data_IF_716881147811
#
_entry.id   IF_716881147811
#
_cell.length_a   1.000
_cell.length_b   1.000
_cell.length_c   1.000
_cell.angle_alpha   90.00
_cell.angle_beta   90.00
_cell.angle_gamma   90.00
#
_symmetry.space_group_name_H-M   'P 1'
#
loop_
_entity.id
_entity.type
_entity.pdbx_description
1 polymer ?
#
# COMPACT_ATOMS: atom_id res chain seq x y z
N UNK A 1 -21.13 2.07 -34.24
CA UNK A 1 -20.77 1.20 -33.07
C UNK A 1 -20.16 1.70 -31.32
N UNK A 2 -21.36 1.41 -30.88
CA UNK A 2 -20.93 2.45 -29.24
C UNK A 2 -20.53 1.20 -28.66
N UNK A 3 -19.17 2.07 -28.25
CA UNK A 3 -18.03 0.67 -27.08
C UNK A 3 -19.31 1.22 -25.81
N UNK A 4 -18.96 -0.10 -25.52
CA UNK A 4 -19.78 -0.65 -23.99
C UNK A 4 -18.61 0.34 -23.29
N UNK A 5 -19.31 0.16 -21.64
CA UNK A 5 -18.72 0.91 -20.29
C UNK A 5 -17.87 -0.40 -19.93
N UNK A 6 -16.61 0.56 -19.88
CA UNK A 6 -15.91 -0.77 -19.12
C UNK A 6 -16.68 -1.23 -17.39
N UNK A 7 -16.65 -2.46 -17.45
CA UNK A 7 -17.13 -2.99 -16.24
C UNK A 7 -16.25 -3.42 -15.01
N UNK A 8 -16.61 -2.86 -14.15
CA UNK A 8 -15.70 -2.57 -12.64
C UNK A 8 -15.46 -3.79 -12.12
N UNK A 9 -14.01 -3.83 -12.37
CA UNK A 9 -13.19 -5.26 -12.03
C UNK A 9 -13.55 -6.13 -10.47
N UNK A 10 -13.39 -7.07 -10.01
CA UNK A 10 -14.21 -7.90 -8.63
C UNK A 10 -13.71 -7.44 -7.69
N UNK A 11 -14.07 -6.93 -6.31
CA UNK A 11 -13.63 -6.32 -5.41
C UNK A 11 -12.63 -8.07 -4.35
N UNK A 12 -12.30 -8.84 -4.95
CA UNK A 12 -12.03 -9.86 -3.95
C UNK A 12 -10.62 -9.85 -3.97
N UNK A 13 -9.31 -8.84 -4.09
CA UNK A 13 -7.48 -9.81 -3.47
C UNK A 13 -7.43 -8.02 -3.32
N UNK A 14 -6.70 -7.64 -1.81
CA UNK A 14 -5.88 -6.74 -1.75
C UNK A 14 -4.73 -6.31 -2.68
N UNK A 15 -4.86 -6.83 -3.71
CA UNK A 15 -3.45 -6.32 -4.61
C UNK A 15 -3.75 -4.85 -5.49
N UNK A 16 -3.35 -3.99 -4.07
CA UNK A 16 -3.41 -2.42 -4.90
C UNK A 16 -2.22 -2.26 -5.12
N UNK A 17 -2.04 -2.96 -7.04
CA UNK A 17 -1.42 -2.34 -7.91
C UNK A 17 -1.17 -1.62 -8.24
N UNK A 18 -0.86 -0.25 -7.58
CA UNK A 18 -0.43 1.33 -8.13
C UNK A 18 0.60 1.09 -9.23
N UNK A 19 0.15 1.06 -10.48
CA UNK A 19 0.97 1.42 -11.56
C UNK A 19 0.62 2.76 -11.30
N UNK A 20 1.66 3.12 -11.34
CA UNK A 20 1.44 5.03 -11.03
C UNK A 20 0.23 5.48 -12.33
N UNK A 21 -0.80 6.05 -12.08
CA UNK A 21 -1.84 6.31 -12.39
C UNK A 21 -1.50 7.55 -13.22
N UNK A 22 -1.08 7.54 -14.96
CA UNK A 22 -0.11 8.52 -14.99
C UNK A 22 -0.26 10.15 -14.63
N UNK A 23 -1.81 10.71 -13.94
CA UNK A 23 -1.45 11.28 -13.33
C UNK A 23 -1.72 11.59 -11.52
N UNK A 24 -2.10 10.87 -11.27
CA UNK A 24 -2.07 10.39 -9.83
C UNK A 24 -1.32 10.05 -9.00
N UNK A 25 -0.89 10.87 -7.35
CA UNK A 25 0.62 10.91 -6.51
C UNK A 25 -0.64 10.50 -5.23
N UNK A 26 0.73 9.95 -4.53
CA UNK A 26 -0.47 9.87 -2.96
C UNK A 26 -0.84 10.78 -2.21
N UNK A 27 -0.39 11.84 -2.56
CA UNK A 27 -0.86 13.12 -2.00
C UNK A 27 -2.48 13.11 -2.33
N UNK A 28 -2.79 12.83 -3.40
CA UNK A 28 -4.30 12.37 -3.94
C UNK A 28 -5.37 11.39 -3.51
N UNK A 29 -4.45 10.78 -2.56
CA UNK A 29 -5.03 10.23 -1.65
C UNK A 29 -5.29 10.01 0.16
N UNK A 30 -4.02 10.57 0.30
CA UNK A 30 -3.63 10.55 1.65
C UNK A 30 -3.13 11.57 2.21
N UNK A 31 -3.54 12.05 3.84
CA UNK A 31 -2.83 12.99 4.21
C UNK A 31 -1.55 13.47 3.91
N UNK A 32 -0.94 14.94 3.71
CA UNK A 32 0.24 15.05 3.14
C UNK A 32 1.41 14.49 4.06
N UNK A 33 1.67 13.84 5.68
CA UNK A 33 2.14 13.50 6.36
C UNK A 33 2.67 11.99 5.76
N UNK A 34 1.38 11.33 5.21
CA UNK A 34 1.31 9.93 4.62
C UNK A 34 2.23 9.74 3.56
N UNK A 35 1.50 11.11 2.49
CA UNK A 35 1.87 10.98 1.11
C UNK A 35 3.76 11.11 1.41
N UNK A 36 4.11 12.04 2.07
CA UNK A 36 5.64 12.94 2.27
C UNK A 36 6.36 11.32 2.66
N UNK A 37 5.73 10.54 4.10
CA UNK A 37 6.70 9.04 4.31
C UNK A 37 6.60 8.32 3.24
N UNK A 38 5.66 7.96 2.39
CA UNK A 38 5.86 7.07 1.50
C UNK A 38 6.83 7.52 0.21
N UNK A 39 6.84 9.27 -0.02
CA UNK A 39 7.19 9.26 -1.11
C UNK A 39 9.00 9.00 -0.78
N UNK A 40 9.62 9.20 1.33
CA UNK A 40 10.69 9.34 1.25
C UNK A 40 11.48 7.98 1.11
N UNK A 41 10.89 6.84 1.25
CA UNK A 41 10.79 5.61 1.44
C UNK A 41 10.99 5.05 0.05
N UNK A 42 10.23 5.21 -1.00
CA UNK A 42 10.56 5.44 -2.33
C UNK A 42 11.61 5.73 -2.97
N UNK A 43 12.06 7.42 -2.65
CA UNK A 43 13.57 7.97 -3.18
C UNK A 43 14.65 7.09 -2.26
N UNK A 44 14.66 6.40 -1.05
CA UNK A 44 15.38 5.30 -0.72
C UNK A 44 15.33 4.22 -1.60
N UNK A 45 14.65 3.78 -1.88
CA UNK A 45 14.21 2.39 -3.14
C UNK A 45 15.30 2.52 -3.96
N UNK A 46 14.55 4.34 -4.72
CA UNK A 46 15.39 4.60 -6.04
C UNK A 46 16.74 4.72 -5.78
N UNK A 47 17.32 5.60 -4.95
CA UNK A 47 18.70 5.47 -4.84
C UNK A 47 20.12 4.56 -4.64
N UNK A 48 19.01 3.53 -3.45
CA UNK A 48 19.91 2.34 -2.61
C UNK A 48 19.53 1.22 -3.87
N UNK A 49 18.54 0.78 -4.67
CA UNK A 49 17.66 -0.04 -5.23
C UNK A 49 17.66 -1.16 -4.34
N UNK A 50 17.74 -0.87 -3.09
CA UNK A 50 17.13 -1.98 -1.97
C UNK A 50 15.62 -1.35 -2.01
N UNK A 51 15.00 -3.35 -1.84
CA UNK A 51 13.47 -3.17 -1.56
C UNK A 51 13.44 -2.67 -0.21
N UNK A 52 12.26 -2.16 -0.17
CA UNK A 52 11.42 -1.89 1.43
C UNK A 52 10.28 -3.70 1.85
N UNK A 53 10.59 -3.91 2.47
CA UNK A 53 10.03 -5.10 3.11
C UNK A 53 9.40 -5.40 4.34
N UNK A 54 7.89 -5.53 4.26
CA UNK A 54 6.75 -5.57 5.06
C UNK A 54 6.92 -4.04 6.53
N UNK A 55 7.06 -3.43 5.91
CA UNK A 55 6.71 -2.51 6.61
C UNK A 55 5.38 -2.19 7.24
N UNK A 56 5.00 -1.68 8.30
CA UNK A 56 3.72 -1.74 8.50
C UNK A 56 4.02 -0.26 8.47
N UNK A 57 2.64 0.32 7.46
CA UNK A 57 2.74 1.44 7.19
C UNK A 57 1.27 2.07 8.02
N UNK A 58 1.10 3.33 8.66
CA UNK A 58 0.14 4.19 9.40
C UNK A 58 -0.29 5.39 8.25
N UNK A 59 -1.57 4.63 7.28
CA UNK A 59 -1.89 5.32 6.22
C UNK A 59 -3.09 6.29 7.24
N UNK A 60 -3.62 7.57 7.02
CA UNK A 60 -4.19 8.79 7.52
C UNK A 60 -5.07 9.35 6.01
N UNK A 61 -6.21 9.32 5.99
CA UNK A 61 -7.21 9.68 4.90
C UNK A 61 -7.26 10.75 5.12
N UNK A 62 -7.45 12.16 4.07
CA UNK A 62 -7.54 13.53 4.09
C UNK A 62 -8.99 13.73 5.32
N UNK A 63 -9.87 13.00 5.65
CA UNK A 63 -10.87 13.15 6.21
C UNK A 63 -10.36 12.61 7.67
N UNK A 64 -9.14 12.11 8.17
CA UNK A 64 -8.41 12.20 9.52
C UNK A 64 -8.90 10.48 10.17
N UNK A 65 -9.22 9.56 8.68
CA UNK A 65 -9.40 8.13 8.98
C UNK A 65 -8.18 7.69 9.16
N UNK A 66 -7.32 6.52 10.43
CA UNK A 66 -6.66 6.08 10.22
C UNK A 66 -6.85 4.91 9.72
N UNK A 67 -5.89 3.94 8.78
CA UNK A 67 -6.00 2.65 8.22
C UNK A 67 -4.54 2.09 8.33
N UNK A 68 -3.90 1.25 8.81
CA UNK A 68 -2.89 0.10 9.35
C UNK A 68 -2.52 -1.15 7.89
N UNK A 69 -1.42 -0.29 6.78
CA UNK A 69 -1.20 -1.62 5.88
C UNK A 69 0.52 -2.45 6.33
N UNK A 70 0.39 -3.66 5.93
CA UNK A 70 1.65 -4.63 5.54
C UNK A 70 1.82 -4.25 4.35
N UNK A 71 3.41 -3.25 4.34
CA UNK A 71 3.58 -2.87 2.43
C UNK A 71 4.56 -3.75 2.28
N UNK A 72 4.86 -4.19 1.02
CA UNK A 72 6.32 -4.33 0.14
C UNK A 72 6.14 -3.36 -0.86
N UNK A 73 7.49 -3.07 -0.83
CA UNK A 73 7.75 -1.85 -2.25
C UNK A 73 9.35 -2.63 -3.00
N UNK A 74 9.05 -2.59 -4.18
CA UNK A 74 10.44 -3.19 -4.97
C UNK A 74 10.54 -1.83 -6.08
N UNK A 75 12.20 -2.13 -6.21
CA UNK A 75 12.50 -1.50 -7.38
C UNK A 75 11.82 -2.17 -8.63
N UNK A 76 11.41 -1.37 -9.76
CA UNK A 76 11.53 -2.19 -11.06
C UNK A 76 12.57 -1.54 -11.95
N UNK A 77 12.81 -2.43 -12.76
CA UNK A 77 14.36 -2.76 -13.43
C UNK A 77 13.89 -2.76 -14.42
N UNK A 78 14.72 -2.03 -15.85
CA UNK A 78 14.72 -2.79 -16.74
C UNK A 78 15.68 -3.77 -17.65
N UNK A 79 15.70 -4.31 -18.71
CA UNK A 79 16.82 -4.76 -18.93
C UNK A 79 18.31 -4.78 -18.72
N UNK A 80 18.45 -3.56 -18.12
CA UNK A 80 19.85 -3.12 -18.52
C UNK A 80 20.86 -2.82 -17.20
N UNK A 81 18.81 -3.04 -16.04
CA UNK A 81 19.33 -3.51 -14.20
C UNK A 81 19.02 -1.46 -14.06
N UNK A 82 18.74 -0.70 -14.71
CA UNK A 82 18.31 0.38 -14.45
C UNK A 82 16.76 0.93 -13.30
N UNK A 83 17.03 1.88 -12.66
CA UNK A 83 15.72 1.47 -11.92
C UNK A 83 14.52 2.58 -12.79
N UNK A 84 13.64 1.92 -13.08
CA UNK A 84 12.85 2.34 -13.71
C UNK A 84 11.39 2.84 -13.26
N UNK A 85 11.16 2.91 -11.67
CA UNK A 85 10.27 2.98 -10.82
C UNK A 85 10.27 2.28 -9.85
N UNK A 86 8.60 1.97 -9.55
CA UNK A 86 8.43 1.11 -8.08
C UNK A 86 7.35 0.39 -8.09
N UNK A 87 7.21 -0.88 -7.68
CA UNK A 87 6.15 -1.83 -7.71
C UNK A 87 5.84 -2.01 -5.70
N UNK A 88 4.32 -2.02 -5.62
CA UNK A 88 3.85 -1.82 -4.61
C UNK A 88 3.33 -2.93 -4.37
N UNK A 89 2.84 -3.75 -2.88
CA UNK A 89 1.67 -4.56 -2.51
C UNK A 89 1.48 -3.86 -1.27
N UNK A 90 0.45 -3.71 -0.88
CA UNK A 90 -0.01 -3.67 0.23
C UNK A 90 -1.22 -4.36 0.62
N UNK A 91 -1.39 -5.23 2.08
CA UNK A 91 -1.69 -5.80 2.72
C UNK A 91 -2.99 -4.56 3.99
N UNK A 92 -4.23 -4.88 4.02
CA UNK A 92 -4.60 -4.21 4.88
C UNK A 92 -4.24 -5.01 6.45
N UNK A 93 -4.09 -4.52 7.33
CA UNK A 93 -4.13 -5.01 8.80
C UNK A 93 -5.08 -4.75 9.20
N UNK A 94 -6.16 -5.82 9.88
CA UNK A 94 -8.12 -5.57 10.04
C UNK A 94 -7.46 -5.92 11.66
N UNK A 95 -7.43 -5.15 12.93
CA UNK A 95 -7.38 -6.04 14.32
C UNK A 95 -8.36 -7.23 14.05
N UNK A 96 -8.14 -8.45 14.08
CA UNK A 96 -9.09 -9.30 14.58
C UNK A 96 -8.62 -9.05 16.28
N UNK A 97 -9.69 -9.05 17.30
CA UNK A 97 -10.09 -9.22 18.50
C UNK A 97 -9.86 -11.03 18.76
N UNK A 98 -8.63 -10.69 19.20
CA UNK A 98 -7.81 -12.15 19.50
C UNK A 98 -7.99 -12.04 21.09
N UNK A 99 -9.25 -12.14 21.92
CA UNK A 99 -9.47 -13.01 23.44
C UNK A 99 -9.75 -13.99 23.27
N UNK A 100 -9.06 -14.94 23.31
CA UNK A 100 -9.65 -16.45 23.80
C UNK A 100 -10.09 -16.00 25.09
N UNK A 101 -11.28 -16.40 25.78
CA UNK A 101 -11.65 -15.69 26.65
C UNK A 101 -11.30 -17.26 27.54
N UNK A 102 -10.19 -17.00 28.45
CA UNK A 102 -9.85 -17.47 29.46
C UNK A 102 -10.87 -17.60 30.43
N UNK A 103 -12.01 -18.34 30.39
CA UNK A 103 -13.16 -18.75 31.53
C UNK A 103 -12.16 -19.35 32.77
N UNK A 104 -10.95 -19.04 33.94
CA UNK A 104 -10.97 -19.42 34.80
C UNK A 104 -12.23 -19.91 35.64
N UNK A 105 -12.61 -21.07 35.27
CA UNK A 105 -13.49 -21.64 36.17
C UNK A 105 -12.41 -22.42 37.78
N UNK A 106 -12.64 -21.28 38.45
CA UNK A 106 -12.40 -21.80 40.07
C UNK A 106 -13.65 -22.18 40.56
N UNK A 107 -14.17 -23.06 40.77
CA UNK A 107 -14.69 -23.47 42.03
C UNK A 107 -14.92 -25.42 41.98
#
# INVERSE_FOLDING_TARGET
>A
MQSAPAAPLPSLWGLRIQRNCSEKTDFDFWSPQTAQEAFRDEQQIIRTGQPMIGKIEKLTHPDGRVSWDYTTKLPLKDSQGRIIGICDVAFPIRAKRLYPSFHRRAL
#
